data_IF_625243585517
#
_entry.id   IF_625243585517
#
_cell.length_a   1.000
_cell.length_b   1.000
_cell.length_c   1.000
_cell.angle_alpha   90.00
_cell.angle_beta   90.00
_cell.angle_gamma   90.00
#
_symmetry.space_group_name_H-M   'P 1'
#
loop_
_entity.id
_entity.type
_entity.pdbx_description
1 polymer ?
#
# COMPACT_ATOMS: atom_id res chain seq x y z
N UNK A 1 9.64 -50.18 12.71
CA UNK A 1 9.42 -49.07 13.17
C UNK A 1 10.59 -47.92 13.02
N UNK A 2 11.87 -47.85 13.61
CA UNK A 2 12.41 -46.98 13.71
C UNK A 2 12.98 -46.15 12.41
N UNK A 3 12.83 -46.99 11.01
CA UNK A 3 13.30 -46.67 9.78
C UNK A 3 11.81 -45.50 8.93
N UNK A 4 10.70 -45.71 10.02
CA UNK A 4 9.00 -44.61 9.38
C UNK A 4 9.38 -43.56 9.71
N UNK A 5 9.90 -43.46 11.27
CA UNK A 5 10.36 -42.01 11.85
C UNK A 5 10.94 -41.63 11.25
N UNK A 6 12.11 -42.11 11.09
CA UNK A 6 13.33 -41.45 9.66
C UNK A 6 12.86 -40.71 8.87
N UNK A 7 12.00 -41.61 8.27
CA UNK A 7 11.15 -40.86 6.88
C UNK A 7 10.68 -39.73 6.99
N UNK A 8 9.76 -39.55 8.04
CA UNK A 8 8.76 -38.66 8.42
C UNK A 8 9.48 -37.01 9.20
N UNK A 9 11.19 -37.27 9.80
CA UNK A 9 11.82 -36.60 10.03
C UNK A 9 12.49 -35.96 8.97
N UNK A 10 12.54 -36.69 7.95
CA UNK A 10 13.14 -37.04 6.47
C UNK A 10 12.45 -35.17 6.05
N UNK A 11 10.80 -35.46 6.07
CA UNK A 11 10.03 -34.68 5.37
C UNK A 11 9.83 -33.10 6.05
N UNK A 12 10.46 -33.24 7.24
CA UNK A 12 10.27 -31.94 8.49
C UNK A 12 11.46 -31.16 7.80
N UNK A 13 12.24 -31.65 6.59
CA UNK A 13 13.91 -30.58 6.12
C UNK A 13 13.61 -29.64 6.14
N UNK A 14 13.87 -28.29 6.75
CA UNK A 14 13.56 -27.37 6.93
C UNK A 14 13.91 -26.99 5.86
N UNK A 15 14.18 -27.45 4.77
CA UNK A 15 14.27 -27.30 3.03
C UNK A 15 13.14 -27.30 2.27
N UNK A 16 12.36 -28.31 2.55
CA UNK A 16 11.24 -28.73 1.93
C UNK A 16 10.16 -28.40 2.26
N UNK A 17 10.09 -27.46 3.43
CA UNK A 17 9.29 -26.70 4.30
C UNK A 17 9.15 -25.43 3.60
N UNK A 18 10.49 -25.00 3.88
CA UNK A 18 10.80 -23.41 3.31
C UNK A 18 9.93 -23.35 1.76
N UNK A 19 10.54 -24.42 1.08
CA UNK A 19 9.96 -24.27 -0.38
C UNK A 19 8.24 -24.58 -0.70
N UNK A 20 7.64 -24.94 0.21
CA UNK A 20 6.21 -24.89 0.35
C UNK A 20 5.69 -23.53 0.57
N UNK A 21 6.09 -23.15 1.64
CA UNK A 21 5.81 -22.04 2.20
C UNK A 21 6.36 -20.91 0.97
N UNK A 22 7.13 -20.80 0.18
CA UNK A 22 7.53 -19.80 -0.67
C UNK A 22 6.93 -19.82 -1.96
N UNK A 23 6.15 -21.27 -2.17
CA UNK A 23 4.93 -21.28 -3.25
C UNK A 23 3.97 -21.08 -2.81
N UNK A 24 3.70 -20.52 -1.64
CA UNK A 24 2.16 -20.54 -1.21
C UNK A 24 2.21 -19.03 -1.10
N UNK A 25 3.63 -18.66 -0.87
CA UNK A 25 3.61 -17.02 -0.27
C UNK A 25 3.22 -16.54 -2.07
N UNK A 26 4.19 -17.04 -3.22
CA UNK A 26 3.96 -16.34 -4.11
C UNK A 26 2.80 -16.92 -5.07
N UNK A 27 1.94 -17.87 -4.89
CA UNK A 27 0.22 -18.46 -4.87
C UNK A 27 -0.39 -17.23 -4.70
N UNK A 28 -0.40 -17.14 -3.18
CA UNK A 28 -0.92 -15.68 -2.64
C UNK A 28 -0.93 -14.10 -3.55
N UNK A 29 0.69 -14.18 -3.48
CA UNK A 29 0.30 -12.68 -4.04
C UNK A 29 0.03 -12.59 -5.22
N UNK A 30 -0.23 -13.61 -6.40
CA UNK A 30 -0.68 -13.45 -7.31
C UNK A 30 -2.13 -13.78 -7.28
N UNK A 31 -2.83 -14.13 -6.52
CA UNK A 31 -4.40 -13.99 -6.48
C UNK A 31 -4.41 -12.64 -5.74
N UNK A 32 -3.89 -12.05 -4.91
CA UNK A 32 -4.02 -10.80 -4.12
C UNK A 32 -3.86 -9.63 -5.42
N UNK A 33 -2.89 -10.02 -6.53
CA UNK A 33 -2.61 -8.95 -7.61
C UNK A 33 -3.47 -8.67 -8.36
N UNK A 34 -4.16 -10.26 -8.82
CA UNK A 34 -5.52 -10.50 -9.69
C UNK A 34 -6.85 -9.64 -9.15
N UNK A 35 -6.61 -9.61 -7.84
CA UNK A 35 -8.11 -9.18 -6.93
C UNK A 35 -7.87 -7.47 -6.91
N UNK A 36 -6.55 -7.00 -6.46
CA UNK A 36 -6.11 -5.47 -6.94
C UNK A 36 -6.74 -4.88 -8.28
N UNK A 37 -6.15 -5.29 -9.22
CA UNK A 37 -5.97 -5.30 -10.49
C UNK A 37 -7.82 -5.27 -10.68
N UNK A 38 -8.40 -5.97 -10.10
CA UNK A 38 -10.51 -5.82 -10.06
C UNK A 38 -10.92 -4.59 -9.16
N UNK A 39 -10.31 -4.37 -8.08
CA UNK A 39 -10.53 -3.19 -7.18
C UNK A 39 -10.23 -2.04 -7.94
N UNK A 40 -8.95 -1.77 -8.65
CA UNK A 40 -8.67 -0.46 -9.46
C UNK A 40 -9.68 -0.43 -10.24
N UNK A 41 -10.16 -1.48 -11.59
CA UNK A 41 -11.29 -1.21 -12.35
C UNK A 41 -12.35 -0.72 -11.99
N UNK A 42 -12.94 -1.38 -10.98
CA UNK A 42 -14.24 -0.55 -10.22
C UNK A 42 -13.92 0.68 -9.77
N UNK A 43 -13.02 1.05 -9.01
CA UNK A 43 -12.66 2.29 -8.34
C UNK A 43 -12.80 3.07 -9.73
N UNK A 44 -11.79 3.47 -10.65
CA UNK A 44 -11.68 3.92 -11.94
C UNK A 44 -13.67 3.92 -12.53
N UNK A 45 -14.56 2.73 -12.43
CA UNK A 45 -15.78 3.59 -13.15
C UNK A 45 -16.43 4.18 -12.21
N UNK A 46 -15.88 3.76 -10.53
CA UNK A 46 -16.94 4.39 -9.63
C UNK A 46 -16.84 5.76 -9.62
N UNK A 47 -15.70 6.60 -10.04
CA UNK A 47 -14.97 7.85 -10.28
C UNK A 47 -15.57 8.45 -11.66
N UNK A 48 -15.77 8.12 -12.64
CA UNK A 48 -15.92 7.90 -13.75
C UNK A 48 -17.91 8.11 -13.83
N UNK A 49 -18.34 7.41 -12.82
CA UNK A 49 -19.88 7.60 -12.87
C UNK A 49 -20.17 9.04 -11.69
N UNK A 50 -19.06 9.08 -10.71
CA UNK A 50 -19.32 10.20 -9.70
C UNK A 50 -19.09 11.68 -10.98
N UNK A 51 -18.06 11.52 -11.41
CA UNK A 51 -17.59 12.85 -12.08
C UNK A 51 -18.54 13.33 -13.08
N UNK A 52 -19.55 12.28 -13.80
CA UNK A 52 -20.57 12.31 -14.88
C UNK A 52 -21.53 12.86 -13.94
N UNK A 53 -22.04 11.99 -13.30
CA UNK A 53 -23.42 12.99 -12.41
C UNK A 53 -23.04 14.57 -11.43
N UNK A 54 -21.61 14.34 -11.24
CA UNK A 54 -21.67 16.51 -11.03
C UNK A 54 -21.35 17.01 -11.81
N UNK A 55 -20.98 16.57 -12.50
CA UNK A 55 -21.53 17.70 -14.13
C UNK A 55 -22.45 18.15 -14.44
N UNK A 56 -23.49 16.77 -14.77
CA UNK A 56 -24.44 17.11 -15.00
C UNK A 56 -25.68 17.63 -13.27
N UNK A 57 -25.34 17.52 -12.33
CA UNK A 57 -26.37 17.27 -11.44
C UNK A 57 -25.97 18.95 -10.55
N UNK A 58 -25.00 19.52 -11.03
CA UNK A 58 -24.58 20.13 -9.63
C UNK A 58 -24.58 21.71 -9.98
N UNK A 59 -25.46 22.57 -9.33
CA UNK A 59 -25.57 24.30 -9.16
C UNK A 59 -23.81 24.51 -8.84
N UNK A 60 -23.85 25.71 -10.06
CA UNK A 60 -22.40 26.57 -9.86
C UNK A 60 -21.93 26.98 -8.21
N UNK A 61 -22.75 27.00 -7.57
CA UNK A 61 -21.98 26.99 -5.66
C UNK A 61 -21.43 26.68 -5.37
N UNK A 62 -21.37 24.58 -5.43
CA UNK A 62 -20.73 23.58 -4.94
C UNK A 62 -19.14 22.78 -5.34
N UNK A 63 -18.61 23.80 -6.01
CA UNK A 63 -17.64 22.96 -6.71
C UNK A 63 -16.58 22.85 -5.77
N UNK A 64 -16.36 23.54 -5.01
CA UNK A 64 -15.02 23.12 -3.85
C UNK A 64 -15.40 21.91 -2.96
N UNK A 65 -16.47 21.92 -2.60
CA UNK A 65 -16.57 20.72 -1.74
C UNK A 65 -16.73 19.18 -3.05
N UNK A 66 -17.29 19.59 -4.42
CA UNK A 66 -17.08 18.58 -5.10
C UNK A 66 -15.80 18.03 -5.38
N UNK A 67 -14.76 19.47 -5.52
CA UNK A 67 -13.22 18.84 -6.01
C UNK A 67 -13.01 17.78 -4.90
N UNK A 68 -13.11 18.38 -3.38
CA UNK A 68 -12.24 17.24 -2.20
C UNK A 68 -12.70 16.43 -2.56
N UNK A 69 -14.15 15.84 -2.93
CA UNK A 69 -14.39 14.63 -3.22
C UNK A 69 -13.99 13.56 -3.98
N UNK A 70 -13.61 14.35 -5.16
CA UNK A 70 -13.18 13.87 -6.63
C UNK A 70 -11.42 13.70 -6.28
N UNK A 71 -11.07 14.70 -5.96
CA UNK A 71 -9.90 14.53 -5.45
C UNK A 71 -9.54 12.99 -4.21
N UNK A 72 -10.35 12.95 -3.22
CA UNK A 72 -10.66 11.70 -2.31
C UNK A 72 -10.34 10.31 -3.20
N UNK A 73 -11.54 10.13 -4.14
CA UNK A 73 -11.76 9.06 -4.78
C UNK A 73 -10.54 8.80 -6.24
N UNK A 74 -9.78 9.94 -6.46
CA UNK A 74 -8.63 10.23 -7.37
C UNK A 74 -7.57 9.20 -6.42
N UNK A 75 -7.49 9.88 -5.09
CA UNK A 75 -6.56 9.45 -4.66
C UNK A 75 -6.74 8.10 -3.94
N UNK A 76 -8.11 7.43 -4.02
CA UNK A 76 -7.92 5.94 -3.88
C UNK A 76 -7.70 5.25 -5.16
N UNK A 77 -7.42 5.29 -6.21
CA UNK A 77 -7.48 5.21 -6.70
C UNK A 77 -5.74 4.73 -6.84
N UNK A 78 -4.59 6.13 -6.76
CA UNK A 78 -3.59 5.75 -6.54
C UNK A 78 -3.22 5.01 -5.45
N UNK A 79 -3.53 4.72 -3.87
CA UNK A 79 -3.14 3.90 -3.40
C UNK A 79 -3.60 2.79 -3.88
N UNK A 80 -4.60 1.97 -4.77
CA UNK A 80 -4.94 0.88 -5.09
C UNK A 80 -3.39 0.28 -5.71
N UNK A 81 -3.34 1.37 -6.97
CA UNK A 81 -1.86 1.09 -7.62
C UNK A 81 -0.74 0.91 -6.96
N UNK A 82 -0.65 1.55 -5.85
CA UNK A 82 0.78 1.69 -4.99
C UNK A 82 0.64 0.40 -4.41
N UNK A 83 -0.40 -0.09 -4.29
CA UNK A 83 -0.32 -1.72 -3.04
C UNK A 83 0.08 -2.41 -4.50
N UNK A 84 -0.79 -2.55 -5.55
CA UNK A 84 -0.52 -3.36 -6.19
C UNK A 84 0.97 -3.01 -7.06
N UNK A 85 1.70 -2.11 -7.19
CA UNK A 85 3.33 -2.38 -7.40
C UNK A 85 3.85 -2.99 -6.07
N UNK A 86 3.63 -2.68 -5.39
CA UNK A 86 4.33 -3.36 -3.82
C UNK A 86 4.33 -4.85 -4.05
N UNK A 87 2.76 -5.47 -4.81
CA UNK A 87 2.67 -6.74 -4.70
C UNK A 87 3.30 -6.90 -5.69
N UNK A 88 3.50 -6.19 -6.84
CA UNK A 88 4.28 -6.98 -7.97
C UNK A 88 5.34 -7.34 -7.92
N UNK A 89 6.06 -5.99 -7.15
CA UNK A 89 7.74 -6.45 -6.80
C UNK A 89 7.86 -6.66 -6.38
N UNK A 90 7.32 -7.39 -5.26
CA UNK A 90 7.51 -8.82 -4.22
C UNK A 90 7.17 -10.25 -5.09
N UNK A 91 6.61 -10.33 -5.92
CA UNK A 91 6.34 -11.31 -6.92
C UNK A 91 7.24 -11.10 -8.07
N UNK A 92 7.92 -10.10 -7.97
CA UNK A 92 9.21 -9.98 -9.22
C UNK A 92 10.83 -10.40 -8.11
N UNK A 93 10.92 -9.85 -6.98
CA UNK A 93 12.27 -10.33 -6.75
C UNK A 93 11.98 -10.84 -5.24
N UNK A 94 10.86 -11.55 -4.97
CA UNK A 94 10.93 -12.34 -3.76
C UNK A 94 10.95 -11.81 -1.89
N UNK A 95 11.55 -10.20 -2.16
CA UNK A 95 11.77 -10.08 -1.24
C UNK A 95 10.90 -8.61 -0.65
N UNK A 96 10.04 -8.01 0.07
CA UNK A 96 9.66 -7.37 0.53
C UNK A 96 10.26 -6.18 0.51
N UNK A 97 10.60 -4.85 -0.34
CA UNK A 97 11.38 -3.89 -0.03
C UNK A 97 10.85 -2.85 1.03
N UNK A 98 11.91 -3.04 1.92
CA UNK A 98 11.90 -1.86 2.97
C UNK A 98 11.78 -0.83 2.47
N UNK A 99 12.07 -0.07 2.10
CA UNK A 99 12.39 1.31 1.17
C UNK A 99 10.81 1.75 0.35
N UNK A 100 10.57 0.69 -0.06
CA UNK A 100 9.29 0.88 -1.11
C UNK A 100 8.32 0.81 0.04
N UNK A 101 8.09 0.22 1.12
CA UNK A 101 7.14 0.32 2.27
C UNK A 101 6.99 1.53 2.86
N UNK A 102 8.17 2.06 3.14
CA UNK A 102 8.38 3.47 4.30
C UNK A 102 7.83 4.27 3.12
N UNK A 103 8.06 4.40 1.78
CA UNK A 103 7.69 5.81 0.92
C UNK A 103 6.68 5.57 1.05
N UNK A 104 5.58 4.39 0.83
CA UNK A 104 4.12 4.73 0.47
C UNK A 104 3.44 4.83 1.78
N UNK A 105 4.19 4.35 3.15
CA UNK A 105 4.07 5.03 4.32
C UNK A 105 3.76 6.44 4.06
N UNK A 106 4.95 7.06 3.73
CA UNK A 106 4.59 8.59 3.72
C UNK A 106 4.13 9.19 2.82
N UNK A 107 3.61 8.82 1.87
CA UNK A 107 2.72 8.83 0.52
C UNK A 107 1.39 8.62 1.10
N UNK A 108 0.68 8.16 1.90
CA UNK A 108 -0.07 7.29 2.39
C UNK A 108 -0.90 9.01 3.18
N UNK A 109 0.12 9.21 4.26
CA UNK A 109 0.04 10.28 5.44
C UNK A 109 -0.25 11.46 4.83
N UNK A 110 0.55 11.78 3.48
CA UNK A 110 0.45 12.84 2.76
C UNK A 110 -0.55 12.91 1.79
N UNK A 111 -1.34 12.05 1.81
CA UNK A 111 -2.34 11.97 1.06
C UNK A 111 -3.65 12.45 1.99
N UNK A 112 -3.79 12.21 3.10
CA UNK A 112 -4.74 12.38 4.11
C UNK A 112 -4.47 13.72 4.95
N UNK A 113 -3.34 14.39 4.26
CA UNK A 113 -2.70 15.99 4.52
C UNK A 113 -4.04 16.18 3.69
N UNK A 114 -3.47 16.33 2.41
CA UNK A 114 -4.16 17.15 1.01
C UNK A 114 -6.01 16.83 1.36
N UNK A 115 -6.41 15.81 1.66
CA UNK A 115 -7.92 15.72 1.67
C UNK A 115 -8.19 16.68 3.09
N UNK A 116 -7.50 17.29 3.58
CA UNK A 116 -7.72 17.37 5.77
C UNK A 116 -8.70 18.95 5.48
N UNK A 117 -10.11 18.82 5.74
CA UNK A 117 -10.85 20.17 6.14
C UNK A 117 -10.23 20.81 7.58
N UNK A 118 -9.55 21.90 7.50
CA UNK A 118 -8.86 22.20 8.23
C UNK A 118 -9.83 23.06 9.44
N UNK A 119 -11.23 22.83 8.53
CA UNK A 119 -11.88 23.72 9.61
C UNK A 119 -13.08 22.77 10.87
N UNK A 120 -12.65 21.25 10.51
CA UNK A 120 -12.99 19.94 11.43
C UNK A 120 -11.93 19.47 12.02
N UNK A 121 -10.57 19.75 11.93
CA UNK A 121 -9.83 19.12 12.92
C UNK A 121 -9.36 20.11 13.91
N UNK A 122 -8.97 19.10 14.99
CA UNK A 122 -7.89 20.12 16.29
C UNK A 122 -6.85 20.30 15.76
N UNK A 123 -6.34 21.38 16.58
CA UNK A 123 -4.41 21.49 16.43
C UNK A 123 -3.71 20.12 16.97
N UNK A 124 -4.34 19.54 17.88
CA UNK A 124 -3.46 18.63 18.29
C UNK A 124 -3.71 17.16 17.44
N UNK A 125 -4.87 17.11 16.18
CA UNK A 125 -4.68 16.22 15.38
C UNK A 125 -3.63 16.72 13.95
N UNK A 126 -3.42 17.85 13.87
CA UNK A 126 -2.29 18.17 12.55
C UNK A 126 -1.12 18.15 13.66
N UNK A 127 -0.74 18.74 14.88
CA UNK A 127 0.37 18.02 15.41
C UNK A 127 0.90 16.50 15.40
N UNK A 128 0.27 15.71 15.71
CA UNK A 128 0.18 14.05 15.56
C UNK A 128 0.46 14.14 14.44
N UNK A 129 -0.50 14.41 13.16
CA UNK A 129 0.27 13.87 11.78
C UNK A 129 1.58 14.82 11.35
N UNK A 130 2.21 15.48 11.77
CA UNK A 130 3.59 16.27 11.99
C UNK A 130 4.45 15.48 12.52
N UNK A 131 4.21 14.83 13.49
CA UNK A 131 5.15 14.20 14.35
C UNK A 131 5.19 12.74 13.66
N UNK A 132 4.12 12.06 13.37
CA UNK A 132 4.13 11.20 12.34
C UNK A 132 4.59 10.99 10.93
N UNK A 133 4.77 11.99 10.15
CA UNK A 133 5.46 12.68 8.88
C UNK A 133 7.21 12.61 9.52
N UNK A 134 7.22 13.31 10.89
CA UNK A 134 8.72 13.00 11.45
C UNK A 134 9.57 11.85 11.48
N UNK A 135 8.68 11.33 12.11
CA UNK A 135 9.13 9.93 12.53
C UNK A 135 9.49 8.84 11.53
N UNK A 136 8.59 8.79 10.05
CA UNK A 136 8.40 8.25 9.18
C UNK A 136 9.75 8.40 8.47
N UNK A 137 10.33 9.87 8.41
CA UNK A 137 11.09 10.45 7.35
C UNK A 137 12.16 10.57 8.07
N UNK A 138 12.65 9.95 9.51
CA UNK A 138 13.44 9.71 10.20
C UNK A 138 13.75 8.20 9.85
N UNK A 139 12.82 7.45 10.07
CA UNK A 139 12.95 6.23 9.26
C UNK A 139 13.56 5.87 8.18
N UNK A 140 13.18 6.54 6.79
CA UNK A 140 13.68 6.29 6.05
C UNK A 140 14.93 6.98 5.58
N UNK A 141 15.14 8.21 6.52
CA UNK A 141 16.92 8.61 6.91
C UNK A 141 17.87 7.44 7.11
N UNK A 142 17.76 6.33 8.03
CA UNK A 142 18.06 5.47 8.71
C UNK A 142 18.33 4.40 7.83
N UNK A 143 17.18 3.91 7.40
CA UNK A 143 17.52 2.88 6.33
C UNK A 143 18.25 3.07 5.05
N UNK A 144 18.02 4.40 4.28
CA UNK A 144 18.74 4.76 3.18
C UNK A 144 20.46 5.19 3.43
N UNK A 145 20.70 5.76 5.07
CA UNK A 145 22.09 5.52 4.82
C UNK A 145 22.35 4.26 5.70
N UNK A 146 21.92 3.34 6.10
CA UNK A 146 22.80 1.96 6.48
C UNK A 146 23.13 1.27 4.95
N UNK A 147 21.77 1.29 4.15
CA UNK A 147 21.81 0.86 2.59
C UNK A 147 23.62 1.77 2.18
N UNK A 148 23.69 2.55 2.06
CA UNK A 148 24.44 3.32 1.97
C UNK A 148 26.01 3.18 2.07
N UNK A 149 26.25 2.51 3.66
CA UNK A 149 27.44 2.32 3.90
C UNK A 149 27.86 0.70 3.44
N UNK A 150 26.68 -0.30 3.40
CA UNK A 150 26.76 -1.49 3.04
C UNK A 150 27.23 -1.71 1.34
N UNK A 151 27.39 -0.66 0.95
CA UNK A 151 27.94 -0.07 -0.81
C UNK A 151 29.21 -0.07 -1.02
N UNK A 152 30.09 0.45 0.10
CA UNK A 152 31.21 0.70 -0.29
C UNK A 152 32.10 -0.41 0.93
#
# INVERSE_FOLDING_TARGET
MKRLIKRIVGIASDENFMHIIENVEVLVSKVLSLFMVLVILVAIGDLGIFIVKEVFTVPYGKINTTLFKVFGLFLNILIALEILENITAYLKRHVFQVELVIVTSLIAVARKIIILDLEKVNGIDIIGLGVAVLALSISYLIIRSSNYGNRN
#
